data_IF_726941914426
#
_entry.id   IF_726941914426
#
_cell.length_a   1.000
_cell.length_b   1.000
_cell.length_c   1.000
_cell.angle_alpha   90.00
_cell.angle_beta   90.00
_cell.angle_gamma   90.00
#
_symmetry.space_group_name_H-M   'P 1'
#
loop_
_entity.id
_entity.type
_entity.pdbx_description
1 polymer ?
#
# COMPACT_ATOMS: atom_id res chain seq x y z
N UNK A 1 0.42 -10.20 -14.79
CA UNK A 1 -0.19 -11.23 -13.58
C UNK A 1 0.25 -10.58 -12.32
N UNK A 2 -0.68 -10.42 -12.04
CA UNK A 2 -0.74 -9.52 -10.50
C UNK A 2 0.15 -9.60 -9.35
N UNK A 3 1.19 -9.44 -9.05
CA UNK A 3 2.33 -9.79 -7.81
C UNK A 3 1.72 -9.20 -6.82
N UNK A 4 1.93 -10.19 -6.11
CA UNK A 4 1.38 -9.51 -4.48
C UNK A 4 2.50 -10.08 -4.07
N UNK A 5 2.66 -9.07 -2.71
CA UNK A 5 3.84 -8.73 -1.87
C UNK A 5 2.87 -8.96 -0.68
N UNK A 6 3.69 -9.79 0.16
CA UNK A 6 3.05 -10.28 0.98
C UNK A 6 4.15 -9.61 2.45
N UNK A 7 3.85 -8.79 3.42
CA UNK A 7 4.16 -7.91 4.99
C UNK A 7 3.80 -8.72 5.72
N UNK A 8 4.62 -9.58 6.54
CA UNK A 8 4.21 -9.83 7.88
C UNK A 8 4.42 -9.01 9.42
N UNK A 9 3.40 -8.71 9.77
CA UNK A 9 3.89 -7.82 11.16
C UNK A 9 3.44 -7.97 12.15
N UNK A 10 4.18 -9.20 13.14
CA UNK A 10 4.12 -9.78 14.11
C UNK A 10 3.08 -10.78 13.64
N UNK A 11 2.01 -11.64 13.99
CA UNK A 11 1.37 -12.34 13.58
C UNK A 11 0.14 -12.23 12.53
N UNK A 12 0.16 -10.71 11.91
CA UNK A 12 -0.41 -10.22 10.81
C UNK A 12 0.16 -10.06 9.47
N UNK A 13 -0.39 -10.67 8.52
CA UNK A 13 -0.15 -10.76 7.36
C UNK A 13 -0.30 -9.99 6.11
N UNK A 14 0.00 -9.05 5.08
CA UNK A 14 -0.75 -7.85 4.78
C UNK A 14 -0.18 -8.07 2.89
N UNK A 15 -1.35 -8.29 2.29
CA UNK A 15 -0.91 -8.59 0.76
C UNK A 15 -1.78 -6.78 0.44
N UNK A 16 0.14 -6.93 -0.36
CA UNK A 16 0.01 -5.62 -0.98
C UNK A 16 0.02 -5.95 -2.74
N UNK A 17 -0.75 -5.11 -3.52
CA UNK A 17 -0.49 -5.64 -4.81
C UNK A 17 0.41 -4.63 -5.32
N UNK A 18 1.60 -5.27 -6.32
CA UNK A 18 3.09 -4.40 -6.48
C UNK A 18 2.53 -3.42 -7.32
N UNK A 19 3.62 -2.48 -7.12
CA UNK A 19 3.31 -0.98 -7.67
C UNK A 19 2.35 -0.08 -6.94
N UNK A 20 1.64 -0.45 -6.02
CA UNK A 20 0.81 -0.14 -5.00
C UNK A 20 1.11 0.38 -4.14
N UNK A 21 0.36 1.91 -3.23
CA UNK A 21 0.61 1.86 -1.83
C UNK A 21 -0.12 1.16 -0.70
N UNK A 22 -0.90 0.53 -0.61
CA UNK A 22 -1.60 0.42 0.51
C UNK A 22 -1.75 -1.44 0.20
N UNK A 23 -1.97 -2.07 1.48
CA UNK A 23 -2.58 -3.34 1.53
C UNK A 23 -4.24 -2.99 1.06
N UNK A 24 -4.44 -4.73 0.32
CA UNK A 24 -5.81 -4.79 -0.30
C UNK A 24 -6.51 -5.67 1.20
N UNK A 25 -5.63 -6.83 1.37
CA UNK A 25 -6.34 -7.71 2.03
C UNK A 25 -5.36 -8.00 3.73
N UNK A 26 -5.90 -8.05 4.30
CA UNK A 26 -5.20 -8.76 5.49
C UNK A 26 -5.57 -10.05 6.05
N UNK A 27 -4.74 -10.85 6.74
CA UNK A 27 -4.69 -12.39 7.27
C UNK A 27 -4.24 -12.57 8.72
N UNK A 28 -5.02 -12.80 9.91
CA UNK A 28 -4.19 -13.13 10.94
C UNK A 28 -4.97 -14.27 11.75
N UNK A 29 -4.41 -14.43 12.48
CA UNK A 29 -5.16 -15.64 13.28
C UNK A 29 -6.31 -14.88 14.11
N UNK A 30 -7.48 -15.60 14.63
CA UNK A 30 -8.55 -15.47 15.21
C UNK A 30 -9.14 -16.54 16.08
N UNK A 31 -8.73 -17.04 17.16
CA UNK A 31 -9.39 -18.47 17.99
C UNK A 31 -8.99 -19.65 17.23
N UNK A 32 -7.36 -19.51 16.98
CA UNK A 32 -7.11 -20.60 16.28
C UNK A 32 -7.28 -21.24 15.04
N UNK A 33 -7.83 -19.95 14.00
CA UNK A 33 -7.98 -20.36 12.77
C UNK A 33 -7.55 -18.99 12.10
N UNK A 34 -7.27 -18.83 10.96
CA UNK A 34 -6.87 -17.62 9.77
C UNK A 34 -8.17 -16.97 9.18
N UNK A 35 -7.99 -15.48 9.09
CA UNK A 35 -9.11 -14.72 9.09
C UNK A 35 -8.36 -13.90 7.76
N UNK A 36 -9.11 -13.93 7.16
CA UNK A 36 -8.99 -12.34 6.16
C UNK A 36 -9.93 -11.27 6.04
N UNK A 37 -9.76 -10.49 6.18
CA UNK A 37 -10.27 -9.16 6.49
C UNK A 37 -9.93 -8.34 5.11
N UNK A 38 -10.93 -8.03 3.97
CA UNK A 38 -9.93 -7.56 2.94
C UNK A 38 -10.66 -5.82 2.90
N UNK A 39 -9.78 -5.25 2.67
CA UNK A 39 -10.16 -3.42 2.37
C UNK A 39 -10.64 -3.14 1.40
N UNK A 40 -10.41 -3.50 -0.37
CA UNK A 40 -10.75 -3.31 -1.83
C UNK A 40 -11.88 -4.81 -2.09
N UNK A 41 -11.55 -5.75 -1.31
CA UNK A 41 -12.34 -7.42 -1.92
C UNK A 41 -13.76 -7.08 -1.65
N UNK A 42 -14.06 -8.66 -1.65
CA UNK A 42 -15.40 -8.84 -1.75
C UNK A 42 -16.14 -9.11 0.03
N UNK A 43 -17.04 -8.20 0.29
CA UNK A 43 -17.69 -7.96 1.89
C UNK A 43 -18.36 -9.91 2.43
N UNK A 44 -18.74 -10.20 1.53
CA UNK A 44 -18.89 -11.46 2.03
C UNK A 44 -17.87 -12.13 1.75
N UNK A 45 -17.05 -12.28 1.60
CA UNK A 45 -15.57 -13.44 1.87
C UNK A 45 -14.79 -12.69 3.72
N UNK A 46 -15.63 -11.50 3.82
CA UNK A 46 -14.83 -10.76 4.97
C UNK A 46 -15.12 -12.29 6.58
N UNK A 47 -13.85 -12.53 7.23
CA UNK A 47 -14.21 -12.92 8.54
C UNK A 47 -14.12 -14.46 8.04
N UNK A 48 -13.75 -14.88 6.93
CA UNK A 48 -13.60 -16.35 6.18
C UNK A 48 -12.24 -17.18 6.78
N UNK A 49 -12.54 -17.96 8.11
CA UNK A 49 -12.11 -19.07 8.66
C UNK A 49 -11.37 -20.39 7.92
N UNK A 50 -10.10 -20.50 7.55
CA UNK A 50 -9.82 -21.81 7.29
C UNK A 50 -8.56 -22.00 7.82
N UNK A 51 -8.53 -23.46 7.89
CA UNK A 51 -7.89 -24.25 8.75
C UNK A 51 -5.92 -23.99 7.76
N UNK A 52 -5.13 -23.10 7.93
CA UNK A 52 -4.07 -22.62 7.53
C UNK A 52 -4.15 -21.35 6.63
N UNK A 53 -2.77 -20.73 6.84
CA UNK A 53 -2.37 -19.65 6.36
C UNK A 53 -2.41 -19.57 4.91
N UNK A 54 -1.46 -20.42 4.37
CA UNK A 54 -0.86 -20.80 3.01
C UNK A 54 -2.35 -20.77 2.12
N UNK A 55 -3.34 -21.98 2.25
CA UNK A 55 -4.54 -21.96 1.40
C UNK A 55 -5.46 -20.17 1.11
N UNK A 56 -5.61 -19.26 2.33
CA UNK A 56 -5.85 -17.79 2.50
C UNK A 56 -5.34 -17.14 1.50
N UNK A 57 -3.41 -17.47 1.59
CA UNK A 57 -2.85 -16.58 1.01
C UNK A 57 -3.29 -16.78 -0.61
N UNK A 58 -3.27 -18.08 -1.00
CA UNK A 58 -3.34 -18.63 -2.18
C UNK A 58 -4.81 -17.93 -2.88
N UNK A 59 -5.94 -18.06 -2.13
CA UNK A 59 -7.12 -17.61 -2.26
C UNK A 59 -6.83 -16.05 -2.17
N UNK A 60 -6.44 -15.21 -1.34
CA UNK A 60 -6.13 -13.64 -1.65
C UNK A 60 -5.34 -13.28 -3.04
N UNK A 61 -4.35 -14.02 -3.37
CA UNK A 61 -3.29 -14.30 -4.83
C UNK A 61 -4.90 -14.43 -6.22
N UNK A 62 -5.32 -15.41 -5.80
CA UNK A 62 -6.08 -16.12 -7.01
C UNK A 62 -7.36 -14.62 -7.53
N UNK A 63 -7.90 -14.40 -5.84
CA UNK A 63 -8.38 -12.91 -6.19
C UNK A 63 -8.13 -11.74 -7.00
N UNK A 64 -6.92 -11.46 -6.05
CA UNK A 64 -6.02 -10.37 -6.93
C UNK A 64 -6.08 -10.49 -8.63
N UNK A 65 -5.62 -11.32 -9.06
CA UNK A 65 -5.18 -11.57 -9.99
C UNK A 65 -6.17 -11.66 -10.85
N UNK A 66 -7.29 -12.28 -10.74
CA UNK A 66 -8.91 -11.87 -11.35
C UNK A 66 -9.57 -10.30 -11.65
N UNK A 67 -8.81 -9.36 -10.10
CA UNK A 67 -9.18 -8.04 -10.26
C UNK A 67 -8.22 -6.90 -9.95
N UNK A 68 -7.32 -7.31 -10.61
CA UNK A 68 -5.83 -6.70 -10.92
C UNK A 68 -6.23 -5.14 -10.99
N UNK A 69 -7.17 -5.15 -12.20
CA UNK A 69 -7.64 -3.99 -13.21
C UNK A 69 -8.19 -3.35 -11.86
N UNK A 70 -8.81 -3.46 -11.21
CA UNK A 70 -10.03 -2.89 -10.17
C UNK A 70 -8.81 -2.14 -9.01
N UNK A 71 -7.91 -3.23 -8.67
CA UNK A 71 -7.33 -2.88 -7.53
C UNK A 71 -6.59 -1.48 -7.81
N UNK A 72 -5.91 -1.78 -9.15
CA UNK A 72 -5.15 -0.53 -9.76
C UNK A 72 -5.76 0.56 -9.77
N UNK A 73 -7.08 0.99 -9.77
CA UNK A 73 -8.33 2.13 -9.89
C UNK A 73 -8.30 2.40 -8.50
N UNK A 74 -7.94 1.34 -7.67
CA UNK A 74 -8.83 1.91 -6.47
C UNK A 74 -7.12 1.70 -5.29
N UNK A 75 -6.35 1.82 -5.68
CA UNK A 75 -5.39 1.55 -4.76
C UNK A 75 -4.02 2.56 -5.48
N UNK A 76 -4.06 3.83 -5.57
CA UNK A 76 -2.83 5.02 -6.19
C UNK A 76 -1.29 4.05 -5.87
N UNK A 77 -0.78 4.02 -6.93
CA UNK A 77 0.77 4.03 -6.46
C UNK A 77 1.45 4.41 -5.89
N UNK A 78 2.52 3.92 -4.79
CA UNK A 78 3.28 5.06 -4.15
C UNK A 78 3.45 6.48 -4.53
N UNK A 79 3.07 7.50 -3.91
CA UNK A 79 3.57 8.74 -4.57
C UNK A 79 4.94 8.73 -4.39
N UNK A 80 6.15 9.08 -5.03
CA UNK A 80 7.51 9.01 -4.83
C UNK A 80 7.75 10.24 -3.78
N UNK A 81 7.74 10.81 -2.22
CA UNK A 81 8.34 11.81 -2.07
C UNK A 81 9.33 12.61 -2.99
N UNK A 82 8.74 13.83 -3.34
CA UNK A 82 9.87 14.50 -4.00
C UNK A 82 11.14 14.51 -2.95
N UNK A 83 12.43 14.56 -3.55
CA UNK A 83 13.26 15.07 -2.86
C UNK A 83 13.51 16.70 -2.49
N UNK A 84 14.20 17.27 -2.12
CA UNK A 84 14.75 18.39 -2.07
C UNK A 84 14.96 19.16 -3.58
N UNK A 85 14.58 20.25 -4.16
CA UNK A 85 15.25 20.38 -5.45
C UNK A 85 16.76 20.38 -5.61
N UNK A 86 16.85 20.29 -7.06
CA UNK A 86 18.25 19.66 -7.45
C UNK A 86 18.99 21.16 -7.41
N UNK A 87 20.44 21.50 -7.32
CA UNK A 87 20.75 22.64 -7.61
C UNK A 87 20.53 23.47 -9.16
N UNK A 88 20.19 22.67 -9.83
CA UNK A 88 19.57 23.13 -11.41
C UNK A 88 18.15 23.72 -11.23
N UNK A 89 17.34 22.97 -10.44
CA UNK A 89 15.82 23.51 -10.18
C UNK A 89 15.46 24.57 -9.16
N UNK A 90 17.07 24.51 -7.83
CA UNK A 90 16.72 25.43 -7.32
C UNK A 90 17.35 26.98 -8.17
N UNK A 91 17.83 27.20 -9.07
CA UNK A 91 18.54 28.18 -9.65
C UNK A 91 17.11 28.55 -10.56
N UNK A 92 16.42 27.57 -11.34
CA UNK A 92 15.30 27.73 -12.10
C UNK A 92 14.41 28.85 -11.15
N UNK A 93 13.78 27.86 -9.92
CA UNK A 93 13.18 28.79 -9.36
C UNK A 93 13.49 29.87 -8.22
N UNK A 94 14.66 30.27 -8.25
CA UNK A 94 15.50 31.47 -7.66
C UNK A 94 15.17 32.32 -8.74
N UNK A 95 15.73 32.08 -10.12
CA UNK A 95 15.36 33.23 -10.79
C UNK A 95 14.30 33.73 -11.15
N UNK A 96 12.77 33.39 -11.36
CA UNK A 96 11.61 33.21 -11.17
C UNK A 96 11.22 34.19 -9.82
N UNK A 97 11.55 33.12 -8.93
CA UNK A 97 11.35 33.82 -7.62
C UNK A 97 12.18 33.42 -6.85
N UNK A 98 12.50 34.18 -5.73
CA UNK A 98 14.10 33.86 -5.03
C UNK A 98 13.80 33.38 -3.89
N UNK A 99 13.87 32.01 -3.74
CA UNK A 99 13.39 31.47 -2.38
C UNK A 99 12.15 30.77 -2.18
N UNK A 100 11.97 30.22 -3.74
CA UNK A 100 10.18 29.68 -3.79
C UNK A 100 10.64 28.31 -4.10
N UNK A 101 9.77 27.27 -3.43
CA UNK A 101 9.98 25.86 -3.19
C UNK A 101 8.76 25.39 -3.61
N UNK A 102 8.50 25.17 -4.85
CA UNK A 102 6.55 24.02 -5.34
C UNK A 102 6.39 23.50 -3.80
N UNK A 103 5.13 23.36 -3.65
CA UNK A 103 4.41 22.85 -2.24
C UNK A 103 4.67 21.15 -2.46
N UNK A 104 4.81 20.65 -4.19
CA UNK A 104 5.05 19.72 -4.20
C UNK A 104 6.85 18.86 -4.00
N UNK A 105 7.71 19.97 -3.72
CA UNK A 105 8.88 19.99 -3.46
C UNK A 105 9.00 19.82 -1.96
N UNK A 106 8.18 20.55 -1.56
CA UNK A 106 8.52 20.57 0.15
C UNK A 106 8.87 19.09 0.74
N UNK A 107 9.07 19.23 1.09
CA UNK A 107 9.22 17.86 2.73
C UNK A 107 8.29 17.66 2.82
N UNK A 108 7.11 16.79 3.10
CA UNK A 108 6.20 16.39 3.78
C UNK A 108 6.49 16.37 5.33
N UNK A 109 6.33 17.28 6.26
CA UNK A 109 6.65 17.64 7.39
C UNK A 109 6.00 15.96 7.96
N UNK A 110 7.11 14.96 8.79
CA UNK A 110 6.84 13.94 9.08
C UNK A 110 6.54 14.23 10.34
N UNK A 111 4.97 14.37 10.14
CA UNK A 111 4.06 14.56 11.38
C UNK A 111 3.59 13.40 12.00
N UNK A 112 4.24 13.17 12.88
CA UNK A 112 3.88 11.90 14.41
C UNK A 112 4.39 10.52 14.11
N UNK A 113 5.40 10.42 14.60
CA UNK A 113 5.84 9.31 15.46
C UNK A 113 5.00 9.47 16.47
N UNK A 114 4.09 8.92 16.18
CA UNK A 114 2.95 8.02 17.75
C UNK A 114 3.86 7.29 18.48
N UNK A 115 4.10 8.02 19.69
CA UNK A 115 4.70 7.10 21.32
C UNK A 115 3.05 6.77 21.68
#
# INVERSE_FOLDING_TARGET
>A
MAKVNWVQMGERQYAILEGTSRAFARVSPKDGRWVVRWRYGPRGGQGATLRGVSLMQRMVMRWAEHNEARLRKLIPPPVRAYGPPSEAERYFYDAIWPGYVPASRRPRREGREHY
#
